data_IF_389041061567
#
_entry.id   IF_389041061567
#
_cell.length_a   1.000
_cell.length_b   1.000
_cell.length_c   1.000
_cell.angle_alpha   90.00
_cell.angle_beta   90.00
_cell.angle_gamma   90.00
#
_symmetry.space_group_name_H-M   'P 1'
#
loop_
_entity.id
_entity.type
_entity.pdbx_description
1 polymer ?
#
# COMPACT_ATOMS: atom_id res chain seq x y z
N UNK A 1 14.89 -5.42 54.32
CA UNK A 1 15.61 -4.07 53.18
C UNK A 1 16.25 -5.47 52.28
N UNK A 2 15.63 -5.24 51.29
CA UNK A 2 14.76 -3.83 50.63
C UNK A 2 14.41 -4.59 49.24
N UNK A 3 12.80 -4.42 48.88
CA UNK A 3 12.10 -5.20 47.62
C UNK A 3 11.61 -3.76 46.44
N UNK A 4 12.27 -3.92 45.09
CA UNK A 4 12.10 -3.27 43.97
C UNK A 4 11.50 -3.81 42.81
N UNK A 5 10.39 -4.21 42.64
CA UNK A 5 9.53 -3.33 41.55
C UNK A 5 9.60 -4.13 40.70
N UNK A 6 8.84 -5.04 40.36
CA UNK A 6 8.50 -5.49 38.94
C UNK A 6 7.32 -4.43 38.56
N UNK A 7 7.86 -3.60 37.22
CA UNK A 7 6.70 -2.87 36.82
C UNK A 7 5.27 -3.57 35.79
N UNK A 8 4.42 -3.97 36.29
CA UNK A 8 3.11 -4.51 35.66
C UNK A 8 1.98 -3.30 35.83
N UNK A 9 1.49 -2.64 34.35
CA UNK A 9 0.69 -2.37 34.17
C UNK A 9 -0.49 -2.82 33.75
N UNK A 10 -1.49 -2.60 34.04
CA UNK A 10 -2.76 -3.45 33.88
C UNK A 10 -3.37 -3.39 33.38
N UNK A 11 -4.27 -4.37 32.73
CA UNK A 11 -5.60 -4.42 31.59
C UNK A 11 -6.39 -2.74 31.50
N UNK A 12 -6.87 -2.32 30.95
CA UNK A 12 -7.65 -1.53 30.74
C UNK A 12 -8.94 -1.92 30.13
N UNK A 13 -9.95 -3.42 30.27
CA UNK A 13 -11.18 -3.75 29.77
C UNK A 13 -12.23 -3.44 30.54
N UNK A 14 -12.86 -2.04 30.52
CA UNK A 14 -13.79 -1.83 31.39
C UNK A 14 -15.36 -1.83 30.19
N UNK A 15 -16.01 -1.81 31.16
CA UNK A 15 -17.54 -1.53 30.32
C UNK A 15 -18.82 -2.74 30.35
N UNK A 16 -18.98 -4.00 31.44
CA UNK A 16 -20.30 -4.60 31.08
C UNK A 16 -21.14 -3.24 31.63
N UNK A 17 -22.50 -3.42 31.40
CA UNK A 17 -23.38 -2.35 32.13
C UNK A 17 -23.90 -2.42 33.71
N UNK A 18 -24.22 -1.81 34.17
CA UNK A 18 -24.70 -1.36 35.40
C UNK A 18 -26.07 -1.75 35.69
N UNK A 19 -26.82 -2.32 36.05
CA UNK A 19 -28.12 -1.93 36.68
C UNK A 19 -27.90 -0.97 37.83
N UNK A 20 -28.91 0.00 38.29
CA UNK A 20 -29.67 -0.37 39.39
C UNK A 20 -30.93 0.03 39.56
N UNK A 21 -31.79 -0.98 40.86
CA UNK A 21 -32.31 -0.59 41.80
C UNK A 21 -34.19 0.25 41.78
N UNK A 22 -34.33 -0.34 41.89
CA UNK A 22 -36.12 -0.29 42.66
C UNK A 22 -35.64 0.88 43.89
N UNK A 23 -36.54 1.85 43.65
CA UNK A 23 -36.77 2.08 45.14
C UNK A 23 -38.45 3.67 44.63
N UNK A 24 -38.82 3.38 45.74
CA UNK A 24 -40.22 3.37 46.20
C UNK A 24 -41.28 4.90 46.32
N UNK A 25 -42.16 4.53 46.27
CA UNK A 25 -43.37 5.79 46.44
C UNK A 25 -42.89 6.78 47.35
N UNK A 26 -43.84 8.07 47.08
CA UNK A 26 -44.97 8.01 47.87
C UNK A 26 -46.01 8.49 47.74
N UNK A 27 -47.24 8.55 48.41
CA UNK A 27 -48.44 8.65 48.23
C UNK A 27 -49.36 10.05 48.56
N UNK A 28 -50.63 10.38 47.44
CA UNK A 28 -51.54 11.46 48.09
C UNK A 28 -51.42 12.84 48.36
N UNK A 29 -52.30 13.47 47.51
CA UNK A 29 -53.77 14.07 47.58
C UNK A 29 -54.69 14.76 46.64
N UNK A 30 -55.97 13.99 46.82
CA UNK A 30 -57.37 15.13 46.38
C UNK A 30 -57.41 15.43 45.25
N UNK A 31 -58.90 15.36 44.77
CA UNK A 31 -59.58 16.34 43.88
C UNK A 31 -60.59 15.67 42.90
N UNK A 32 -61.86 14.83 43.20
CA UNK A 32 -62.67 14.68 42.59
C UNK A 32 -63.61 15.93 42.44
N UNK A 33 -64.47 15.86 40.88
CA UNK A 33 -65.33 15.39 41.30
C UNK A 33 -66.24 15.04 40.06
N UNK A 34 -66.67 13.81 39.95
CA UNK A 34 -68.01 13.63 39.78
C UNK A 34 -68.41 14.03 38.01
N UNK A 35 -68.33 12.71 37.65
CA UNK A 35 -69.95 12.67 36.71
C UNK A 35 -70.05 11.00 36.05
N UNK A 36 -70.90 10.44 36.74
CA UNK A 36 -71.46 8.65 36.27
C UNK A 36 -72.24 9.21 34.86
N UNK A 37 -71.59 8.17 34.00
CA UNK A 37 -72.68 7.62 33.25
C UNK A 37 -72.04 5.87 33.16
N UNK A 38 -73.05 5.03 33.41
CA UNK A 38 -72.63 3.81 33.03
C UNK A 38 -73.76 3.49 31.85
N UNK A 39 -73.02 2.57 30.95
CA UNK A 39 -73.75 1.67 30.13
C UNK A 39 -73.00 0.91 29.14
N UNK A 40 -72.79 -0.15 29.66
CA UNK A 40 -72.17 -1.40 29.11
C UNK A 40 -73.29 -1.48 27.47
N UNK A 41 -72.24 -1.39 26.44
CA UNK A 41 -72.69 -2.52 25.81
C UNK A 41 -71.95 -3.75 25.07
N UNK A 42 -71.81 -4.45 25.34
CA UNK A 42 -71.06 -5.37 24.49
C UNK A 42 -69.76 -5.54 23.40
N UNK A 43 -69.17 -6.84 23.70
CA UNK A 43 -67.90 -7.15 22.98
C UNK A 43 -68.53 -6.82 21.32
N UNK A 44 -66.91 -6.41 20.32
CA UNK A 44 -67.21 -6.90 19.34
C UNK A 44 -66.85 -5.57 18.54
N UNK A 45 -65.96 -4.75 18.54
CA UNK A 45 -65.22 -3.96 17.71
C UNK A 45 -64.19 -3.82 17.97
N UNK A 46 -63.25 -4.86 17.98
CA UNK A 46 -61.43 -4.98 17.99
C UNK A 46 -61.57 -4.18 16.48
N UNK A 47 -60.33 -3.31 16.85
CA UNK A 47 -60.56 -1.70 15.64
C UNK A 47 -59.64 -2.72 14.71
N UNK A 48 -59.60 -2.69 13.49
CA UNK A 48 -59.35 -3.47 12.19
C UNK A 48 -57.55 -2.68 11.63
N UNK A 49 -56.87 -1.73 12.37
CA UNK A 49 -56.16 -1.46 12.43
C UNK A 49 -55.00 -1.86 13.26
N UNK A 50 -55.62 -2.09 14.55
CA UNK A 50 -55.03 -2.93 15.48
C UNK A 50 -54.55 -4.22 15.24
N UNK A 51 -55.59 -5.14 14.70
CA UNK A 51 -55.33 -6.62 14.06
C UNK A 51 -54.11 -6.62 12.73
N UNK A 52 -54.09 -5.39 11.69
CA UNK A 52 -53.54 -4.95 11.44
C UNK A 52 -51.97 -5.12 11.97
N UNK A 53 -51.77 -4.41 12.62
CA UNK A 53 -50.32 -3.78 13.10
C UNK A 53 -50.21 -5.22 14.03
N UNK A 54 -50.65 -6.06 14.96
CA UNK A 54 -50.54 -6.82 15.04
C UNK A 54 -49.72 -8.22 14.42
N UNK A 55 -50.58 -8.57 13.04
CA UNK A 55 -50.07 -9.04 11.90
C UNK A 55 -48.51 -8.74 11.73
N UNK A 56 -48.25 -7.75 11.27
CA UNK A 56 -47.34 -7.15 10.71
C UNK A 56 -45.94 -7.22 11.66
N UNK A 57 -46.66 -7.30 13.28
CA UNK A 57 -45.76 -7.18 13.95
C UNK A 57 -45.60 -8.88 14.14
N UNK A 58 -46.27 -9.71 14.09
CA UNK A 58 -46.14 -11.06 14.08
C UNK A 58 -45.75 -11.65 12.81
N UNK A 59 -45.36 -11.30 11.03
CA UNK A 59 -44.89 -10.84 10.32
C UNK A 59 -43.02 -10.45 10.50
N UNK A 60 -42.60 -9.46 11.17
CA UNK A 60 -41.36 -8.94 11.26
C UNK A 60 -40.61 -9.80 12.37
N UNK A 61 -41.68 -10.39 13.38
CA UNK A 61 -41.21 -11.25 14.15
C UNK A 61 -40.36 -12.70 13.39
N UNK A 62 -41.64 -13.25 12.57
CA UNK A 62 -41.02 -14.84 12.03
C UNK A 62 -40.24 -14.14 11.04
N UNK A 63 -39.88 -13.42 10.32
CA UNK A 63 -38.86 -12.31 9.35
C UNK A 63 -37.40 -12.95 10.49
N UNK A 64 -37.06 -12.09 11.34
CA UNK A 64 -36.50 -11.97 12.57
C UNK A 64 -35.99 -13.40 12.74
N UNK A 65 -36.59 -14.33 13.07
CA UNK A 65 -36.24 -15.46 13.65
C UNK A 65 -35.86 -16.29 12.81
N UNK A 66 -36.26 -15.99 11.40
CA UNK A 66 -35.40 -17.15 10.17
C UNK A 66 -33.79 -16.44 10.12
N UNK A 67 -33.89 -15.23 10.06
CA UNK A 67 -32.62 -14.67 10.15
C UNK A 67 -32.27 -15.11 10.88
N UNK A 68 -32.06 -14.96 11.99
CA UNK A 68 -31.28 -15.36 13.45
C UNK A 68 -30.71 -16.77 13.24
N UNK A 69 -31.70 -17.30 12.99
CA UNK A 69 -31.67 -19.04 12.64
C UNK A 69 -30.41 -19.52 11.55
N UNK A 70 -30.61 -18.74 10.58
CA UNK A 70 -29.31 -18.43 9.48
C UNK A 70 -28.21 -18.46 9.55
N UNK A 71 -27.84 -17.34 10.33
CA UNK A 71 -26.84 -16.83 11.25
C UNK A 71 -26.54 -17.93 12.00
N UNK A 72 -26.84 -18.33 12.85
CA UNK A 72 -26.83 -19.34 13.76
C UNK A 72 -26.64 -20.06 12.80
N UNK A 73 -26.66 -20.99 12.01
CA UNK A 73 -26.40 -22.20 11.42
C UNK A 73 -25.23 -21.81 10.76
N UNK A 74 -24.94 -20.50 10.18
CA UNK A 74 -23.94 -20.19 9.33
C UNK A 74 -22.29 -20.17 10.29
N UNK A 75 -22.72 -19.51 11.93
CA UNK A 75 -21.68 -19.22 12.48
C UNK A 75 -21.18 -20.54 13.36
N UNK A 76 -22.18 -21.65 13.19
CA UNK A 76 -21.71 -23.20 13.62
C UNK A 76 -21.07 -23.47 12.74
N UNK A 77 -21.68 -23.79 11.31
CA UNK A 77 -20.58 -24.10 10.38
C UNK A 77 -19.12 -23.33 10.03
N UNK A 78 -19.01 -21.90 10.20
CA UNK A 78 -17.62 -21.59 10.50
C UNK A 78 -17.01 -21.95 11.36
N UNK A 79 -17.24 -21.98 12.43
CA UNK A 79 -16.60 -22.58 13.38
C UNK A 79 -16.08 -23.83 13.79
N UNK A 80 -17.25 -24.83 12.78
CA UNK A 80 -16.37 -26.16 12.55
C UNK A 80 -15.60 -26.04 11.66
N UNK A 81 -15.57 -24.94 10.60
CA UNK A 81 -14.50 -24.99 9.77
C UNK A 81 -13.22 -24.40 9.87
N UNK A 82 -13.22 -23.57 11.09
CA UNK A 82 -12.32 -22.70 11.36
C UNK A 82 -11.59 -23.96 12.49
N UNK A 83 -12.22 -24.53 13.46
CA UNK A 83 -11.72 -25.82 14.05
C UNK A 83 -10.94 -26.65 13.13
N UNK A 84 -11.25 -27.54 12.22
CA UNK A 84 -10.70 -28.13 11.18
C UNK A 84 -9.60 -28.02 11.03
N UNK A 85 -9.51 -26.90 9.95
CA UNK A 85 -8.57 -25.95 9.26
C UNK A 85 -7.19 -25.93 10.48
N UNK A 86 -7.35 -24.70 11.83
CA UNK A 86 -6.78 -24.40 12.60
C UNK A 86 -5.54 -25.33 13.00
N UNK A 87 -6.42 -26.92 13.30
CA UNK A 87 -5.31 -28.07 13.74
C UNK A 87 -4.61 -28.13 12.98
N UNK A 88 -4.67 -28.16 11.24
CA UNK A 88 -3.39 -28.64 10.56
C UNK A 88 -2.67 -27.18 10.26
N UNK A 89 -3.30 -26.71 10.39
CA UNK A 89 -1.86 -25.34 9.66
C UNK A 89 -0.74 -24.67 10.65
N UNK A 90 -1.41 -24.58 12.07
CA UNK A 90 -0.68 -24.48 13.04
C UNK A 90 0.78 -25.65 13.19
N UNK A 91 0.44 -26.92 13.17
CA UNK A 91 1.85 -28.37 13.06
C UNK A 91 1.99 -28.03 11.77
N UNK A 92 1.83 -27.67 10.55
CA UNK A 92 2.49 -26.96 9.40
C UNK A 92 3.86 -25.96 9.57
N UNK A 93 3.12 -24.60 10.51
CA UNK A 93 3.89 -23.93 10.35
C UNK A 93 4.71 -23.90 11.57
N UNK A 94 4.57 -24.76 12.47
CA UNK A 94 5.78 -25.14 13.71
C UNK A 94 6.72 -26.25 12.98
N UNK A 95 6.54 -26.91 12.35
CA UNK A 95 8.07 -27.38 11.24
C UNK A 95 8.61 -26.56 10.35
N UNK A 96 7.82 -25.77 9.86
CA UNK A 96 8.39 -24.74 9.09
C UNK A 96 9.16 -23.66 9.70
N UNK A 97 8.49 -23.42 10.80
CA UNK A 97 9.67 -22.64 11.80
C UNK A 97 10.81 -23.20 12.36
N UNK A 98 10.81 -24.36 12.39
CA UNK A 98 12.02 -25.17 13.25
C UNK A 98 12.68 -25.63 12.06
N UNK A 99 12.33 -25.73 11.23
CA UNK A 99 13.18 -26.30 9.35
C UNK A 99 13.96 -24.80 9.11
N UNK A 100 13.24 -23.37 9.45
CA UNK A 100 14.39 -22.56 9.05
C UNK A 100 15.53 -22.25 10.07
N UNK A 101 14.80 -22.55 11.53
CA UNK A 101 16.30 -22.30 13.17
C UNK A 101 17.29 -23.70 12.32
N UNK A 102 16.82 -24.48 12.13
CA UNK A 102 17.92 -25.40 11.82
C UNK A 102 18.44 -25.21 10.51
N UNK A 103 17.91 -24.45 9.40
CA UNK A 103 18.40 -24.24 8.24
C UNK A 103 19.57 -22.95 8.60
N UNK A 104 19.17 -22.08 9.54
CA UNK A 104 19.74 -20.72 9.98
C UNK A 104 20.64 -20.90 10.89
N UNK A 105 20.78 -22.10 11.85
CA UNK A 105 21.98 -22.18 12.17
C UNK A 105 23.38 -23.06 11.61
N UNK A 106 22.77 -23.91 10.27
CA UNK A 106 23.91 -24.36 9.55
C UNK A 106 24.43 -23.15 8.78
N UNK A 107 23.80 -22.10 8.27
CA UNK A 107 24.07 -21.38 7.36
C UNK A 107 25.30 -20.33 7.93
N UNK A 108 25.17 -20.05 9.33
CA UNK A 108 25.19 -19.46 10.09
C UNK A 108 27.32 -19.84 10.64
N UNK A 109 27.15 -21.33 10.70
CA UNK A 109 28.48 -21.99 11.12
C UNK A 109 28.93 -22.13 9.84
N UNK A 110 28.58 -22.23 8.69
CA UNK A 110 29.39 -22.01 7.25
C UNK A 110 29.87 -20.76 6.92
N UNK A 111 29.09 -19.30 7.13
CA UNK A 111 29.91 -18.55 7.22
C UNK A 111 30.96 -17.63 8.29
N UNK A 112 30.69 -18.86 9.17
CA UNK A 112 31.98 -18.65 10.35
C UNK A 112 33.37 -19.08 9.35
N UNK A 113 33.11 -20.64 9.25
CA UNK A 113 34.02 -21.10 8.71
C UNK A 113 34.46 -20.65 7.08
N UNK A 114 33.88 -20.07 6.60
CA UNK A 114 34.54 -19.40 5.32
C UNK A 114 34.84 -18.31 5.67
N UNK A 115 34.93 -16.73 6.73
CA UNK A 115 35.86 -15.94 7.08
C UNK A 115 36.82 -16.49 7.88
N UNK A 116 36.79 -17.72 8.49
CA UNK A 116 38.09 -18.53 8.98
C UNK A 116 39.33 -18.74 7.72
N UNK A 117 38.83 -19.51 6.29
CA UNK A 117 39.26 -19.44 5.58
C UNK A 117 39.99 -18.31 4.21
N UNK A 118 39.60 -17.00 5.16
CA UNK A 118 39.59 -15.85 4.43
C UNK A 118 40.98 -15.36 4.43
N UNK A 119 41.95 -15.80 4.39
CA UNK A 119 43.42 -15.28 4.05
C UNK A 119 43.52 -13.82 3.02
N UNK A 120 43.54 -12.70 3.64
CA UNK A 120 43.47 -11.28 3.54
C UNK A 120 44.70 -10.61 2.93
N UNK A 121 45.18 -11.37 1.79
CA UNK A 121 46.61 -10.66 1.24
C UNK A 121 46.67 -9.49 0.67
N UNK A 122 46.79 -8.26 1.89
CA UNK A 122 46.72 -6.78 1.27
C UNK A 122 47.86 -7.27 0.24
N UNK A 123 46.91 -6.54 -1.19
CA UNK A 123 48.27 -5.89 -2.04
C UNK A 123 48.39 -4.34 -1.87
N UNK A 124 50.22 -4.23 -2.33
CA UNK A 124 50.11 -2.92 -1.95
C UNK A 124 49.59 -2.16 -3.58
N UNK A 125 49.06 -0.64 -3.56
CA UNK A 125 48.70 -0.14 -4.41
C UNK A 125 49.63 0.87 -4.55
N UNK A 126 50.12 0.51 -5.77
CA UNK A 126 50.85 1.78 -6.81
C UNK A 126 50.15 2.86 -7.33
N UNK A 127 50.21 3.74 -6.68
CA UNK A 127 49.60 5.20 -7.20
C UNK A 127 50.45 5.55 -8.67
N UNK A 128 49.21 5.23 -9.42
CA UNK A 128 49.66 5.72 -11.01
C UNK A 128 49.06 7.32 -10.90
N UNK A 129 49.99 7.99 -11.69
CA UNK A 129 49.36 9.41 -11.48
C UNK A 129 48.04 9.88 -12.50
N UNK A 130 47.28 10.74 -11.99
CA UNK A 130 45.73 10.75 -12.79
C UNK A 130 45.96 11.01 -14.12
N UNK A 131 45.26 11.17 -15.04
CA UNK A 131 44.97 11.04 -16.74
C UNK A 131 44.63 12.49 -17.05
N UNK A 132 44.45 13.22 -16.14
CA UNK A 132 44.25 14.73 -16.24
C UNK A 132 45.98 15.26 -16.35
N UNK A 133 46.98 14.84 -16.13
CA UNK A 133 48.41 15.32 -16.59
C UNK A 133 48.96 15.10 -17.97
N UNK A 134 48.15 14.14 -18.65
CA UNK A 134 47.88 14.39 -20.29
C UNK A 134 47.56 15.02 -21.07
N UNK A 135 45.73 15.61 -20.19
CA UNK A 135 45.17 16.10 -20.68
C UNK A 135 45.52 17.91 -21.65
N UNK A 136 46.25 18.40 -20.67
CA UNK A 136 47.13 19.46 -21.08
C UNK A 136 47.35 19.74 -21.93
N UNK A 137 48.07 18.75 -22.79
CA UNK A 137 48.45 18.81 -24.13
C UNK A 137 47.57 18.84 -25.53
N UNK A 138 46.05 18.39 -25.41
CA UNK A 138 45.54 18.38 -26.70
C UNK A 138 43.86 19.18 -26.59
N UNK A 139 44.11 20.06 -25.78
CA UNK A 139 43.25 21.52 -25.41
C UNK A 139 43.25 22.40 -26.40
N UNK A 140 43.65 21.88 -27.73
CA UNK A 140 43.34 22.72 -28.83
C UNK A 140 42.23 22.29 -30.08
N UNK A 141 41.54 21.39 -30.23
CA UNK A 141 41.11 20.14 -31.15
C UNK A 141 39.63 20.34 -30.83
N UNK A 142 38.87 20.06 -29.84
CA UNK A 142 37.75 19.59 -29.83
C UNK A 142 36.66 20.40 -28.76
N UNK A 143 36.54 21.64 -30.00
CA UNK A 143 35.33 22.37 -28.91
C UNK A 143 33.93 21.90 -29.75
N UNK A 144 33.10 20.90 -29.39
CA UNK A 144 31.82 20.67 -29.96
C UNK A 144 30.79 19.43 -29.64
N UNK A 145 30.25 19.76 -28.76
CA UNK A 145 29.07 18.42 -28.10
C UNK A 145 29.74 18.59 -26.95
N UNK A 146 28.95 19.28 -25.82
CA UNK A 146 28.64 19.30 -24.59
C UNK A 146 27.21 18.78 -24.74
N UNK A 147 26.76 17.30 -24.35
CA UNK A 147 25.62 17.01 -24.22
C UNK A 147 25.50 16.04 -23.02
N UNK A 148 24.58 16.88 -21.81
CA UNK A 148 25.01 16.56 -20.66
C UNK A 148 24.63 15.18 -20.22
N UNK A 149 25.62 14.30 -20.13
CA UNK A 149 25.31 12.93 -19.95
C UNK A 149 25.78 12.93 -18.24
N UNK A 150 24.71 11.76 -17.64
CA UNK A 150 25.16 11.67 -16.25
C UNK A 150 26.35 10.61 -15.78
N UNK A 151 26.88 11.00 -14.76
CA UNK A 151 27.70 10.08 -14.57
C UNK A 151 27.70 8.66 -14.87
N UNK A 152 28.91 8.05 -15.80
CA UNK A 152 28.62 6.79 -16.14
C UNK A 152 28.21 5.41 -14.97
N UNK A 153 28.33 5.63 -13.77
CA UNK A 153 28.16 4.62 -13.17
C UNK A 153 26.73 4.40 -12.47
N UNK A 154 26.04 5.94 -12.54
CA UNK A 154 24.39 5.58 -12.16
C UNK A 154 23.69 4.69 -13.32
N UNK A 155 24.02 5.23 -14.78
CA UNK A 155 23.21 4.71 -15.97
C UNK A 155 23.64 2.74 -15.66
N UNK A 156 24.65 2.68 -15.33
CA UNK A 156 24.96 0.94 -15.23
C UNK A 156 23.85 -0.04 -14.58
N UNK A 157 22.99 0.43 -13.57
CA UNK A 157 22.66 -0.52 -12.25
C UNK A 157 21.60 -1.32 -13.44
N UNK A 158 20.70 -0.77 -14.79
CA UNK A 158 19.63 -1.57 -15.19
C UNK A 158 20.13 -2.10 -16.83
N UNK A 159 21.68 -2.20 -16.93
CA UNK A 159 22.19 -2.40 -17.78
C UNK A 159 22.21 -4.01 -18.44
N UNK A 160 22.28 -4.77 -17.17
CA UNK A 160 22.48 -6.49 -17.29
C UNK A 160 20.98 -6.99 -17.53
N UNK A 161 19.78 -5.99 -17.83
CA UNK A 161 18.15 -6.24 -18.23
C UNK A 161 17.65 -5.50 -19.29
N UNK A 162 18.73 -5.10 -19.56
CA UNK A 162 18.44 -3.92 -20.55
C UNK A 162 17.68 -4.66 -21.73
N UNK A 163 17.71 -6.10 -22.37
CA UNK A 163 16.87 -6.76 -23.34
C UNK A 163 15.69 -6.99 -22.78
N UNK A 164 15.96 -7.10 -21.45
CA UNK A 164 14.26 -7.65 -20.87
C UNK A 164 13.36 -6.22 -20.92
N UNK A 165 13.96 -5.11 -20.17
CA UNK A 165 12.86 -3.82 -20.06
C UNK A 165 12.93 -3.22 -21.66
N UNK A 166 13.41 -3.31 -23.09
CA UNK A 166 13.20 -3.02 -23.78
C UNK A 166 12.27 -3.80 -24.47
N UNK A 167 12.08 -5.02 -24.18
CA UNK A 167 11.38 -6.26 -24.84
C UNK A 167 9.88 -6.17 -24.03
N UNK A 168 10.03 -5.45 -22.95
CA UNK A 168 7.99 -5.60 -21.83
C UNK A 168 8.18 -3.88 -22.39
N UNK A 169 9.05 -3.03 -22.73
CA UNK A 169 8.39 -1.82 -23.18
C UNK A 169 7.91 -1.82 -25.04
N UNK A 170 7.96 -2.80 -25.72
CA UNK A 170 7.73 -3.10 -26.97
C UNK A 170 6.60 -3.87 -27.00
N UNK A 171 6.47 -4.68 -26.00
CA UNK A 171 5.28 -5.64 -25.44
C UNK A 171 3.94 -4.33 -25.22
N UNK A 172 4.37 -3.18 -24.45
CA UNK A 172 3.42 -2.55 -23.83
C UNK A 172 2.73 -1.66 -25.36
N UNK A 173 3.77 -1.19 -26.50
CA UNK A 173 3.24 -0.56 -27.46
C UNK A 173 2.42 -1.26 -28.53
N UNK A 174 2.34 -2.53 -27.74
CA UNK A 174 1.13 -3.33 -28.89
C UNK A 174 -0.15 -3.45 -28.19
N UNK A 175 -1.26 -3.97 -28.58
CA UNK A 175 -2.78 -4.12 -28.08
C UNK A 175 -2.56 -4.60 -27.19
N UNK A 176 -3.61 -3.93 -26.26
CA UNK A 176 -3.73 -4.01 -24.61
C UNK A 176 -4.27 -5.16 -24.26
N UNK A 177 -3.90 -5.27 -23.38
CA UNK A 177 -3.98 -6.88 -22.82
C UNK A 177 -5.09 -6.71 -21.96
N UNK A 178 -6.41 -6.68 -22.17
CA UNK A 178 -7.35 -6.37 -20.95
C UNK A 178 -7.71 -7.32 -19.44
N UNK A 179 -7.21 -8.60 -20.60
CA UNK A 179 -7.40 -9.99 -19.24
C UNK A 179 -5.45 -10.22 -18.71
N UNK A 180 -4.87 -9.27 -18.79
CA UNK A 180 -3.35 -9.52 -18.26
C UNK A 180 -3.69 -9.86 -16.67
N UNK A 181 -2.96 -11.08 -16.26
CA UNK A 181 -2.32 -10.82 -14.75
C UNK A 181 -2.18 -9.92 -14.10
N UNK A 182 -2.79 -9.86 -12.81
CA UNK A 182 -2.48 -8.61 -11.71
C UNK A 182 -1.04 -8.41 -12.08
N UNK A 183 -0.76 -7.30 -11.59
CA UNK A 183 1.00 -6.45 -12.13
C UNK A 183 1.73 -6.64 -13.63
N UNK A 184 0.42 -6.79 -14.47
CA UNK A 184 0.59 -6.62 -16.07
C UNK A 184 0.10 -5.56 -16.46
N UNK A 185 0.49 -4.76 -17.38
CA UNK A 185 0.14 -3.50 -17.72
C UNK A 185 -1.22 -3.93 -18.86
N UNK A 186 -2.36 -3.43 -18.46
CA UNK A 186 -3.60 -3.67 -19.29
C UNK A 186 -4.07 -2.65 -19.97
N UNK A 187 -2.83 -1.91 -20.75
CA UNK A 187 -3.40 -0.73 -21.27
C UNK A 187 -1.83 -0.74 -22.19
N UNK A 188 -2.01 0.14 -23.37
CA UNK A 188 -1.10 0.51 -24.15
C UNK A 188 -0.66 1.84 -24.05
N UNK A 189 0.76 2.35 -23.90
CA UNK A 189 1.39 2.98 -24.13
C UNK A 189 2.35 3.52 -25.69
N UNK A 190 2.50 5.00 -25.44
CA UNK A 190 2.72 5.55 -27.09
C UNK A 190 4.25 5.77 -26.84
N UNK A 191 5.07 5.91 -28.11
CA UNK A 191 6.40 5.80 -28.31
C UNK A 191 6.92 6.79 -27.95
N UNK A 192 6.60 7.93 -26.79
CA UNK A 192 6.51 9.04 -26.48
C UNK A 192 7.17 8.67 -24.59
N UNK A 193 5.76 7.65 -24.58
CA UNK A 193 6.14 7.33 -22.67
C UNK A 193 7.04 6.30 -22.90
N UNK A 194 7.41 5.19 -24.01
CA UNK A 194 9.02 4.22 -23.93
C UNK A 194 9.97 5.03 -23.56
N UNK A 195 10.03 5.90 -24.38
CA UNK A 195 11.70 6.93 -24.60
C UNK A 195 11.64 7.56 -23.31
N UNK A 196 10.84 8.55 -22.29
CA UNK A 196 10.35 8.43 -21.19
C UNK A 196 11.14 7.50 -20.10
N UNK A 197 10.84 6.08 -20.30
CA UNK A 197 10.79 5.16 -19.47
C UNK A 197 12.26 5.11 -19.72
N UNK A 198 12.66 4.82 -21.03
CA UNK A 198 14.21 4.12 -21.79
C UNK A 198 15.27 5.06 -20.97
N UNK A 199 14.38 6.69 -21.30
CA UNK A 199 15.53 7.82 -20.63
C UNK A 199 15.46 7.86 -18.74
N UNK A 200 14.89 7.27 -18.00
CA UNK A 200 15.10 7.12 -16.84
C UNK A 200 15.57 6.01 -16.31
N UNK A 201 15.44 4.54 -17.54
CA UNK A 201 16.61 3.33 -16.82
C UNK A 201 17.67 3.49 -17.29
N UNK A 202 17.86 4.54 -18.09
CA UNK A 202 19.51 3.94 -18.98
C UNK A 202 20.10 5.48 -18.84
N UNK A 203 19.40 6.29 -18.47
CA UNK A 203 20.44 7.35 -18.62
C UNK A 203 20.14 8.11 -17.36
N UNK A 204 19.20 7.92 -16.49
CA UNK A 204 18.71 8.63 -15.02
C UNK A 204 19.43 7.59 -14.25
N UNK A 205 19.25 6.38 -14.14
CA UNK A 205 19.82 5.00 -13.47
C UNK A 205 18.70 4.50 -12.67
N UNK A 206 17.32 5.24 -13.08
CA UNK A 206 16.36 4.84 -11.98
C UNK A 206 16.15 5.91 -10.86
N UNK A 207 16.98 7.05 -11.41
CA UNK A 207 16.87 8.24 -10.01
C UNK A 207 16.71 9.93 -11.17
N UNK A 208 15.59 9.64 -10.98
CA UNK A 208 15.03 11.14 -11.56
C UNK A 208 13.53 12.13 -11.73
N UNK A 209 13.19 13.49 -12.29
CA UNK A 209 12.62 13.57 -12.96
C UNK A 209 12.16 13.70 -14.27
N UNK A 210 11.14 13.50 -14.92
CA UNK A 210 10.82 12.93 -16.22
C UNK A 210 9.49 14.37 -16.59
N UNK A 211 9.42 15.09 -17.50
CA UNK A 211 8.29 15.90 -18.01
C UNK A 211 7.28 15.11 -17.86
N UNK A 212 6.30 15.90 -17.04
CA UNK A 212 4.95 15.31 -17.45
C UNK A 212 4.22 15.34 -18.76
N UNK A 213 3.21 14.39 -18.54
CA UNK A 213 2.05 13.98 -19.89
C UNK A 213 1.68 14.66 -20.23
N UNK A 214 1.15 15.95 -19.82
CA UNK A 214 0.20 16.89 -19.69
C UNK A 214 -1.11 16.70 -19.00
N UNK A 215 -1.73 15.27 -18.44
CA UNK A 215 -2.29 15.52 -17.42
C UNK A 215 -2.55 13.86 -16.40
N UNK A 216 -2.53 13.95 -15.41
CA UNK A 216 -2.49 12.65 -14.69
C UNK A 216 -2.94 11.27 -14.71
N UNK A 217 -3.83 11.08 -15.41
CA UNK A 217 -3.92 10.01 -15.74
C UNK A 217 -3.13 9.42 -16.87
N UNK A 218 -2.63 10.03 -18.03
CA UNK A 218 -1.87 10.05 -18.55
C UNK A 218 -0.06 9.29 -17.84
N UNK A 219 0.39 10.15 -17.00
CA UNK A 219 1.31 10.56 -15.64
C UNK A 219 1.08 8.80 -14.83
N UNK A 220 0.03 8.57 -14.08
CA UNK A 220 -0.24 7.28 -13.50
C UNK A 220 -0.22 6.19 -14.75
N UNK A 221 -0.71 6.30 -16.11
CA UNK A 221 -0.09 5.05 -17.26
C UNK A 221 1.38 5.04 -17.26
N UNK A 222 2.18 5.68 -17.27
CA UNK A 222 3.74 5.59 -17.69
C UNK A 222 4.16 4.90 -16.17
N UNK A 223 3.26 5.53 -14.82
CA UNK A 223 4.28 4.86 -13.58
C UNK A 223 3.94 3.26 -13.35
N UNK A 224 2.49 3.39 -14.27
CA UNK A 224 1.85 1.64 -14.35
C UNK A 224 2.92 0.78 -15.41
N UNK A 225 3.47 1.26 -15.86
CA UNK A 225 4.34 0.84 -16.94
C UNK A 225 5.57 0.39 -16.43
N UNK A 226 5.90 1.24 -15.64
CA UNK A 226 7.10 0.95 -14.75
C UNK A 226 7.45 0.13 -13.94
N UNK A 227 5.50 0.39 -13.03
CA UNK A 227 5.52 -0.05 -12.01
C UNK A 227 5.99 -1.74 -12.47
N UNK A 228 4.94 -2.30 -13.55
CA UNK A 228 5.34 -3.87 -14.35
C UNK A 228 6.36 -4.40 -15.10
N UNK A 229 7.23 -3.52 -15.55
CA UNK A 229 8.93 -3.65 -15.30
C UNK A 229 9.20 -4.04 -14.21
N UNK A 230 9.53 -2.53 -13.48
CA UNK A 230 9.55 -3.12 -11.98
C UNK A 230 9.48 -4.56 -11.40
N UNK A 231 8.70 -5.02 -11.55
CA UNK A 231 7.83 -6.35 -10.93
C UNK A 231 8.03 -7.26 -12.09
N UNK A 232 8.10 -6.96 -12.86
CA UNK A 232 9.23 -8.32 -13.78
C UNK A 232 10.73 -8.42 -13.26
N UNK A 233 11.39 -7.32 -13.12
CA UNK A 233 12.86 -7.42 -12.94
C UNK A 233 13.10 -7.91 -10.95
N UNK A 234 12.16 -7.11 -10.10
CA UNK A 234 12.64 -7.80 -8.36
C UNK A 234 11.07 -8.29 -7.77
N UNK A 235 9.99 -8.78 -8.46
CA UNK A 235 9.17 -9.57 -7.92
C UNK A 235 8.49 -9.20 -6.66
N UNK A 236 7.99 -10.10 -5.75
CA UNK A 236 7.90 -9.59 -4.92
C UNK A 236 8.45 -8.91 -3.77
N UNK A 237 9.91 -8.34 -3.92
CA UNK A 237 11.28 -7.97 -3.07
C UNK A 237 10.62 -6.52 -3.29
N UNK A 238 9.97 -5.81 -4.02
CA UNK A 238 9.69 -4.02 -4.14
C UNK A 238 8.25 -3.88 -4.04
N UNK A 239 8.12 -2.70 -3.00
CA UNK A 239 6.99 -1.70 -3.18
C UNK A 239 7.02 -0.05 -3.77
N UNK A 240 5.87 -0.01 -4.24
CA UNK A 240 5.72 1.41 -4.74
C UNK A 240 5.31 2.51 -4.22
N UNK A 241 5.37 3.13 -3.49
CA UNK A 241 5.33 4.11 -2.71
C UNK A 241 4.86 5.46 -3.48
N UNK A 242 3.44 5.82 -3.76
CA UNK A 242 3.48 7.22 -4.17
C UNK A 242 2.82 7.88 -3.28
N UNK A 243 3.22 9.61 -3.60
CA UNK A 243 2.99 10.88 -3.19
C UNK A 243 2.11 11.37 -3.88
N UNK A 244 1.02 11.66 -3.14
CA UNK A 244 -0.08 12.79 -3.93
C UNK A 244 -1.37 12.98 -3.07
N UNK A 245 -0.34 14.50 -2.78
CA UNK A 245 -1.17 15.91 -1.88
C UNK A 245 -2.72 15.30 -2.44
N UNK A 246 -3.28 15.49 -1.02
CA UNK A 246 -4.92 15.59 -1.10
C UNK A 246 -5.87 13.89 -1.87
N UNK A 247 -6.62 14.19 -0.84
CA UNK A 247 -7.35 12.84 -0.87
C UNK A 247 -7.96 12.33 -2.65
N UNK A 248 -8.42 13.54 -3.20
CA UNK A 248 -8.79 13.14 -4.62
C UNK A 248 -7.83 12.81 -5.52
N UNK A 249 -6.29 13.50 -5.29
CA UNK A 249 -5.90 12.75 -6.01
C UNK A 249 -4.89 11.28 -5.55
N UNK A 250 -4.83 11.19 -4.25
CA UNK A 250 -4.70 9.60 -3.66
C UNK A 250 -5.93 9.04 -4.57
N UNK A 251 -6.92 9.37 -4.47
CA UNK A 251 -8.42 8.67 -5.06
C UNK A 251 -8.04 8.45 -6.89
N UNK A 252 -7.88 9.20 -7.52
CA UNK A 252 -7.19 8.68 -8.86
C UNK A 252 -6.15 8.09 -9.13
N UNK A 253 -5.02 8.09 -8.29
CA UNK A 253 -3.92 7.21 -8.53
C UNK A 253 -4.15 5.72 -8.46
N UNK A 254 -5.23 6.06 -6.59
CA UNK A 254 -5.30 4.36 -6.86
C UNK A 254 -6.47 3.39 -7.97
N UNK A 255 -7.31 4.62 -8.62
CA UNK A 255 -8.23 3.83 -9.53
C UNK A 255 -7.07 4.07 -10.78
N UNK A 256 -6.30 4.94 -10.89
CA UNK A 256 -6.01 4.55 -12.33
C UNK A 256 -4.78 3.35 -12.44
N UNK A 257 -4.47 3.05 -11.23
CA UNK A 257 -3.29 1.96 -11.26
C UNK A 257 -4.09 0.83 -11.38
N UNK A 258 -5.37 0.95 -10.45
CA UNK A 258 -6.31 -0.57 -10.53
C UNK A 258 -6.77 -0.83 -11.75
N UNK A 259 -7.10 0.15 -12.33
CA UNK A 259 -7.66 -0.03 -14.28
C UNK A 259 -6.44 -0.51 -15.11
N UNK A 260 -4.94 0.05 -14.88
CA UNK A 260 -3.82 -0.20 -15.66
C UNK A 260 -3.47 -1.17 -15.11
N UNK A 261 -3.36 -1.93 -13.82
CA UNK A 261 -2.39 -3.01 -13.63
C UNK A 261 -3.04 -4.19 -13.18
N UNK A 262 -5.03 -4.31 -13.20
CA UNK A 262 -5.18 -5.03 -12.75
C UNK A 262 -5.85 -5.24 -11.47
N UNK A 263 -5.23 -4.01 -10.82
CA UNK A 263 -4.97 -4.43 -9.18
C UNK A 263 -6.62 -4.26 -8.47
N UNK A 264 -6.49 -5.52 -7.05
CA UNK A 264 -7.87 -4.90 -6.74
C UNK A 264 -7.71 -4.01 -5.44
N UNK A 265 -8.21 -4.71 -4.15
CA UNK A 265 -8.14 -3.35 -2.78
C UNK A 265 -7.26 -4.21 -2.13
N UNK A 266 -6.54 -5.57 -2.24
CA UNK A 266 -5.92 -6.36 -1.08
C UNK A 266 -4.13 -5.52 -1.70
N UNK A 267 -4.23 -5.35 -3.05
CA UNK A 267 -2.82 -5.18 -3.32
C UNK A 267 -2.56 -3.19 -2.51
N UNK A 268 -3.27 -2.62 -2.32
CA UNK A 268 -2.92 -1.44 -1.79
C UNK A 268 -3.13 -1.08 -0.15
N UNK A 269 -1.80 -1.18 0.55
CA UNK A 269 -2.17 -1.14 1.99
C UNK A 269 -0.63 -0.96 2.55
N UNK A 270 -0.30 -1.12 3.74
CA UNK A 270 0.89 -1.36 4.37
C UNK A 270 1.87 -2.39 4.26
N UNK A 271 1.23 -3.48 3.88
CA UNK A 271 0.94 -4.85 4.13
C UNK A 271 1.24 -5.17 2.42
N UNK A 272 1.14 -4.30 1.44
CA UNK A 272 0.63 -4.66 0.13
C UNK A 272 1.64 -3.80 -0.65
N UNK A 273 2.19 -4.27 -1.82
CA UNK A 273 2.70 -3.73 -3.16
C UNK A 273 2.37 -2.09 -3.04
N UNK A 274 1.58 -1.66 -2.93
CA UNK A 274 1.56 0.12 -3.27
C UNK A 274 1.01 0.37 -2.52
N UNK A 275 1.97 1.64 -1.91
CA UNK A 275 1.25 2.45 -0.51
C UNK A 275 1.13 4.12 -1.12
N UNK A 276 -0.10 4.87 -0.52
CA UNK A 276 -0.03 6.06 -1.39
C UNK A 276 -0.38 6.91 -0.04
N UNK A 277 0.48 8.10 0.11
CA UNK A 277 1.14 8.88 0.70
C UNK A 277 0.54 9.95 0.72
N UNK A 278 0.08 11.01 1.40
CA UNK A 278 -0.27 12.44 1.19
C UNK A 278 0.67 13.09 2.06
N UNK A 279 1.83 12.78 2.31
CA UNK A 279 2.88 13.65 3.32
C UNK A 279 3.79 12.73 2.90
N UNK A 280 4.99 13.45 2.41
CA UNK A 280 6.74 13.11 2.28
C UNK A 280 7.27 12.65 3.45
N UNK A 281 6.72 12.97 5.00
CA UNK A 281 7.44 12.32 6.06
C UNK A 281 7.20 10.99 6.15
N UNK A 282 5.90 10.63 6.26
CA UNK A 282 5.39 9.48 6.41
C UNK A 282 5.78 8.46 5.11
N UNK A 283 6.06 9.34 3.78
CA UNK A 283 6.35 8.18 2.80
C UNK A 283 8.41 7.74 2.68
N UNK A 284 8.75 8.67 3.88
CA UNK A 284 10.48 8.70 4.17
C UNK A 284 10.48 7.35 4.95
N UNK A 285 9.97 7.50 5.73
CA UNK A 285 9.47 6.51 6.76
C UNK A 285 9.28 5.00 6.48
N UNK A 286 8.51 4.76 5.42
CA UNK A 286 8.62 3.66 4.80
C UNK A 286 9.46 3.63 4.22
N UNK A 287 9.70 3.80 3.52
CA UNK A 287 10.77 3.70 2.43
C UNK A 287 12.73 3.10 3.20
N UNK A 288 12.72 3.86 4.11
CA UNK A 288 13.57 3.44 5.52
C UNK A 288 12.83 2.29 5.77
N UNK A 289 12.51 1.84 6.63
CA UNK A 289 11.90 0.38 6.97
C UNK A 289 11.91 -0.85 5.82
N UNK A 290 11.78 0.21 4.60
CA UNK A 290 12.08 -0.85 3.18
C UNK A 290 13.16 -1.83 3.21
N UNK A 291 14.09 -0.20 2.59
CA UNK A 291 15.52 -0.70 2.79
C UNK A 291 16.13 -1.36 3.89
N UNK A 292 15.70 -1.34 5.27
CA UNK A 292 16.40 -2.35 6.10
C UNK A 292 16.19 -3.51 6.10
N UNK A 293 15.10 -3.96 5.63
CA UNK A 293 14.21 -5.21 5.33
C UNK A 293 14.80 -5.86 4.34
N UNK A 294 16.26 -5.05 3.19
CA UNK A 294 16.48 -5.11 2.32
C UNK A 294 15.16 -5.88 0.58
N UNK A 295 13.97 -4.42 0.58
CA UNK A 295 12.94 -4.58 0.14
C UNK A 295 13.60 -3.20 -0.88
N UNK A 296 12.93 -3.03 -1.95
CA UNK A 296 13.30 -1.49 -2.77
C UNK A 296 11.61 -1.09 -3.15
N UNK A 297 12.66 -0.21 -2.30
CA UNK A 297 11.53 1.14 -2.78
C UNK A 297 11.29 2.15 -4.29
N UNK A 298 10.47 1.96 -4.59
CA UNK A 298 10.09 2.54 -6.25
C UNK A 298 9.05 3.68 -5.32
N UNK A 299 9.78 4.62 -5.53
CA UNK A 299 9.18 6.28 -5.19
C UNK A 299 8.21 7.03 -6.07
N UNK A 300 7.00 7.37 -6.64
CA UNK A 300 6.56 7.84 -7.65
C UNK A 300 5.49 9.48 -7.17
N UNK A 301 6.35 10.51 -7.78
CA UNK A 301 6.00 11.44 -7.02
C UNK A 301 4.92 12.48 -8.08
N UNK A 302 3.61 12.70 -7.50
CA UNK A 302 2.61 13.65 -8.62
C UNK A 302 3.39 15.10 -9.26
N UNK A 303 2.99 14.62 -10.15
CA UNK A 303 2.90 16.34 -11.37
C UNK A 303 2.52 17.49 -10.15
N UNK A 304 1.72 17.36 -9.40
CA UNK A 304 0.63 18.19 -8.71
C UNK A 304 1.66 18.86 -7.25
N UNK A 305 3.07 18.09 -6.94
CA UNK A 305 3.60 17.46 -5.90
C UNK A 305 4.62 19.34 -6.16
N UNK A 306 4.48 20.13 -4.76
CA UNK A 306 5.35 21.71 -5.47
C UNK A 306 6.53 21.71 -4.55
N UNK A 307 6.38 20.43 -3.37
CA UNK A 307 7.79 19.98 -2.56
C UNK A 307 8.48 18.65 -2.77
N UNK A 308 9.46 18.11 -2.40
CA UNK A 308 9.76 17.30 -2.42
C UNK A 308 10.54 16.96 -1.08
N UNK A 309 10.54 16.34 0.31
CA UNK A 309 11.96 16.09 0.79
C UNK A 309 12.71 15.56 0.85
N UNK A 310 14.40 15.77 1.08
CA UNK A 310 15.23 16.05 0.53
C UNK A 310 15.75 14.34 0.86
N UNK A 311 15.61 14.17 1.90
CA UNK A 311 15.91 12.61 2.20
C UNK A 311 14.95 11.69 0.81
N UNK A 312 14.01 11.73 0.18
CA UNK A 312 13.36 11.38 -0.82
C UNK A 312 14.42 10.80 -1.64
N UNK A 313 15.29 12.34 -2.24
CA UNK A 313 16.53 11.78 -2.74
C UNK A 313 17.98 10.58 -2.73
N UNK A 314 18.18 10.82 -1.80
CA UNK A 314 18.77 9.35 -0.79
C UNK A 314 18.32 7.88 -1.21
N UNK A 315 17.47 7.04 -1.93
CA UNK A 315 16.20 5.93 -2.12
C UNK A 315 16.56 5.66 -3.52
N UNK A 316 16.52 4.35 -4.03
CA UNK A 316 17.52 3.51 -4.86
C UNK A 316 16.63 4.17 -6.61
N UNK A 317 15.61 4.07 -6.51
CA UNK A 317 14.85 4.07 -7.17
C UNK A 317 13.52 5.27 -7.10
N UNK A 318 13.53 6.17 -7.73
CA UNK A 318 12.17 7.36 -7.34
C UNK A 318 12.19 8.04 -8.81
N UNK A 319 10.69 8.30 -9.75
CA UNK A 319 10.63 9.40 -10.40
C UNK A 319 8.90 10.05 -10.31
N UNK A 320 10.10 11.17 -10.27
CA UNK A 320 9.38 12.63 -10.21
C UNK A 320 8.68 13.47 -11.52
N UNK A 321 6.82 13.73 -11.25
CA UNK A 321 6.90 14.24 -12.39
C UNK A 321 6.82 15.33 -12.82
N UNK A 322 7.62 16.56 -13.79
CA UNK A 322 7.52 17.64 -13.78
C UNK A 322 6.15 18.21 -14.40
N UNK A 323 5.49 19.17 -13.51
CA UNK A 323 4.06 19.69 -14.38
C UNK A 323 4.57 20.51 -14.91
N UNK A 324 3.74 20.80 -16.48
CA UNK A 324 4.31 21.93 -17.20
C UNK A 324 3.76 23.24 -17.19
N UNK A 325 3.75 24.22 -17.63
CA UNK A 325 3.52 25.57 -17.56
C UNK A 325 2.14 25.59 -17.14
N UNK A 326 0.65 25.27 -18.11
CA UNK A 326 -0.41 24.73 -18.00
C UNK A 326 -0.92 23.71 -16.92
N UNK A 327 -0.57 22.89 -16.52
CA UNK A 327 -0.67 22.27 -15.32
C UNK A 327 -0.74 22.93 -14.30
N UNK A 328 0.53 23.44 -14.23
CA UNK A 328 0.46 24.00 -12.56
C UNK A 328 -0.71 25.37 -11.47
N UNK A 329 -1.15 25.78 -13.41
CA UNK A 329 -2.43 26.73 -13.05
C UNK A 329 -3.41 26.08 -12.97
N UNK A 330 -3.60 25.17 -13.54
CA UNK A 330 -5.33 24.58 -12.95
C UNK A 330 -5.54 24.09 -11.34
N UNK A 331 -4.29 23.71 -10.95
CA UNK A 331 -4.60 23.53 -9.51
C UNK A 331 -4.31 24.61 -8.68
N UNK A 332 -3.68 26.22 -9.42
CA UNK A 332 -3.83 27.44 -8.29
C UNK A 332 -5.04 27.75 -8.08
N UNK A 333 -5.96 27.61 -8.91
CA UNK A 333 -7.64 28.13 -9.17
C UNK A 333 -7.95 27.51 -8.13
N UNK A 334 -7.51 26.22 -7.52
CA UNK A 334 -8.62 25.45 -7.01
C UNK A 334 -8.15 25.84 -5.21
N UNK A 335 -7.08 26.20 -4.95
CA UNK A 335 -6.89 26.55 -3.65
C UNK A 335 -7.62 28.10 -3.53
#
# INVERSE_FOLDING_TARGET
MESTAADAMPDDTDLTPQEPETEQAPAESTGDPTSEISDEPTAAEVNPVVELALKDLQGRRDALQAEITALTSRKEQLESELKANFAGQSDAIARRVKGFQEYLGGALQDLVQSVENLELVVQPMVVQPSPLDQAAGNAAAAASADDGTPPPAVADTFRPDETLIRQTLERFLKQPDVYADPWTLRRSIDDRDTALLEDWFFNQGGRGAQPSRGTRPRNILVSAALIAVIGELYGDQFQCLVLAGGPERLGEWRRGLQDALGLGREDFGPSSGIVLFERPEALVERADRLEERGEVPLILIDAAERSVDIPVLQFPLWLAFAAGPAERLDDDDLL
#
